data_IF_859856747133
#
_entry.id   IF_859856747133
#
_cell.length_a   1.000
_cell.length_b   1.000
_cell.length_c   1.000
_cell.angle_alpha   90.00
_cell.angle_beta   90.00
_cell.angle_gamma   90.00
#
_symmetry.space_group_name_H-M   'P 1'
#
loop_
_entity.id
_entity.type
_entity.pdbx_description
1 polymer ?
#
# COMPACT_ATOMS: atom_id res chain seq x y z
N UNK A 1 -6.09 1.56 6.24
CA UNK A 1 -5.15 1.39 6.00
C UNK A 1 -4.43 3.29 5.71
N UNK A 2 -5.36 3.99 5.12
CA UNK A 2 -5.22 5.51 5.08
C UNK A 2 -5.23 6.18 6.31
N UNK A 3 -6.40 5.90 6.93
CA UNK A 3 -6.48 6.76 8.36
C UNK A 3 -5.30 6.22 9.37
N UNK A 4 -4.30 5.18 9.45
CA UNK A 4 -3.47 5.02 9.94
C UNK A 4 -1.95 5.64 9.33
N UNK A 5 -2.18 6.03 8.13
CA UNK A 5 -0.92 6.88 7.67
C UNK A 5 -1.22 8.29 8.54
N UNK A 6 -2.14 8.79 8.28
CA UNK A 6 -2.69 10.03 8.45
C UNK A 6 -2.42 10.65 9.97
N UNK A 7 -3.01 9.11 10.96
CA UNK A 7 -2.54 9.01 12.33
C UNK A 7 -1.57 9.38 13.18
N UNK A 8 -0.34 8.52 12.09
CA UNK A 8 1.37 8.56 12.01
C UNK A 8 2.06 9.93 11.63
N UNK A 9 0.99 10.56 11.13
CA UNK A 9 1.34 11.65 10.38
C UNK A 9 2.62 11.49 9.11
N UNK A 10 2.58 10.23 8.15
CA UNK A 10 2.98 9.87 7.46
C UNK A 10 2.78 10.47 5.95
N UNK A 11 3.45 10.83 5.21
CA UNK A 11 3.14 11.59 4.22
C UNK A 11 2.85 10.78 3.15
N UNK A 12 2.07 11.04 2.41
CA UNK A 12 1.89 9.95 1.18
C UNK A 12 0.70 10.12 0.27
N UNK A 13 0.91 10.36 -1.13
CA UNK A 13 -0.42 10.31 -2.45
C UNK A 13 -1.12 9.34 -2.06
N UNK A 14 -2.33 9.59 -2.73
CA UNK A 14 -3.90 9.42 -2.99
C UNK A 14 -4.07 8.58 -4.12
N UNK A 15 -3.26 7.69 -4.52
CA UNK A 15 -3.26 7.45 -5.87
C UNK A 15 -4.30 6.45 -6.29
N UNK A 16 -5.53 6.85 -6.91
CA UNK A 16 -6.70 6.13 -7.36
C UNK A 16 -6.41 5.60 -8.58
N UNK A 17 -6.72 4.38 -8.21
CA UNK A 17 -6.77 3.11 -8.92
C UNK A 17 -8.03 2.57 -9.51
N UNK A 18 -8.12 2.31 -11.32
CA UNK A 18 -9.85 1.83 -11.72
C UNK A 18 -10.19 0.74 -10.98
N UNK A 19 -11.66 0.85 -10.17
CA UNK A 19 -12.55 0.25 -9.56
C UNK A 19 -12.89 -1.04 -10.73
N UNK A 20 -13.55 -0.78 -11.56
CA UNK A 20 -13.63 -1.77 -12.88
C UNK A 20 -13.36 -1.16 -14.29
N UNK A 21 -12.73 -2.33 -15.01
CA UNK A 21 -12.29 -3.85 -14.51
C UNK A 21 -11.34 -3.79 -13.46
N UNK A 22 -10.93 -4.38 -12.35
CA UNK A 22 -10.23 -4.81 -11.67
C UNK A 22 -8.18 -5.19 -12.50
N UNK A 23 -8.58 -6.02 -13.38
CA UNK A 23 -7.41 -6.08 -14.05
C UNK A 23 -6.26 -4.97 -15.02
N UNK A 24 -7.29 -4.04 -14.79
CA UNK A 24 -6.32 -2.48 -15.32
C UNK A 24 -5.12 -1.92 -14.68
N UNK A 25 -5.21 -2.51 -13.22
CA UNK A 25 -4.42 -2.19 -12.26
C UNK A 25 -3.03 -2.89 -11.86
N UNK A 26 -2.67 -2.43 -13.48
CA UNK A 26 -1.62 -3.00 -13.78
C UNK A 26 -0.04 -3.21 -12.88
N UNK A 27 0.37 -2.24 -12.24
CA UNK A 27 1.24 -1.89 -11.76
C UNK A 27 0.92 -2.35 -10.17
N UNK A 28 0.22 -2.35 -10.00
CA UNK A 28 -0.32 -3.24 -8.12
C UNK A 28 -0.30 -4.67 -8.93
N UNK A 29 -0.50 -4.96 -9.97
CA UNK A 29 -0.51 -6.72 -9.93
C UNK A 29 0.98 -7.18 -10.52
N UNK A 30 1.83 -6.42 -11.04
CA UNK A 30 3.20 -6.68 -11.67
C UNK A 30 4.10 -6.29 -10.02
N UNK A 31 3.53 -5.74 -9.64
CA UNK A 31 4.42 -5.97 -8.09
C UNK A 31 4.35 -6.26 -6.94
N UNK A 32 2.54 -6.61 -6.98
CA UNK A 32 2.20 -7.14 -5.26
C UNK A 32 1.34 -8.92 -6.18
N UNK A 33 1.50 -9.04 -7.33
CA UNK A 33 1.51 -10.09 -8.19
C UNK A 33 -0.91 -10.49 -7.56
N UNK A 34 -1.23 -9.10 -7.71
CA UNK A 34 -2.62 -9.33 -7.36
C UNK A 34 -3.15 -8.09 -7.82
N UNK A 35 -4.45 -7.93 -7.53
CA UNK A 35 -5.53 -6.57 -8.50
C UNK A 35 -5.79 -6.08 -7.00
N UNK A 36 -5.84 -6.64 -5.93
CA UNK A 36 -6.00 -6.19 -4.60
C UNK A 36 -5.46 -4.60 -4.24
N UNK A 37 -6.62 -3.73 -4.04
CA UNK A 37 -6.28 -2.30 -3.06
C UNK A 37 -6.65 -2.82 -1.43
N UNK A 38 -6.05 -1.90 -0.56
CA UNK A 38 -4.73 -1.35 -0.69
C UNK A 38 -3.69 -1.09 -1.16
N UNK A 39 -2.21 -1.17 -1.81
CA UNK A 39 -1.16 -1.07 -1.78
C UNK A 39 -0.34 -0.32 -1.49
N UNK A 40 0.96 -0.01 -1.07
CA UNK A 40 1.76 1.03 -0.88
C UNK A 40 3.03 0.75 -2.00
N UNK A 41 3.22 1.63 -2.68
CA UNK A 41 4.54 1.97 -3.41
C UNK A 41 5.76 2.98 -2.39
N UNK A 42 6.85 2.16 -2.56
CA UNK A 42 7.62 3.40 -1.79
C UNK A 42 8.44 3.97 -2.56
N UNK A 43 9.48 5.01 -2.03
CA UNK A 43 10.35 5.99 -3.12
C UNK A 43 11.12 5.18 -3.56
N UNK A 44 11.45 4.16 -3.25
CA UNK A 44 12.52 3.05 -3.66
C UNK A 44 12.47 2.37 -4.71
N UNK A 45 10.67 2.46 -5.01
CA UNK A 45 9.77 1.29 -6.03
C UNK A 45 9.46 0.23 -6.13
N UNK A 46 10.11 0.09 -3.87
CA UNK A 46 9.55 -1.11 -3.65
C UNK A 46 7.99 -0.95 -3.43
N UNK A 47 7.00 -2.46 -3.27
CA UNK A 47 6.07 -2.44 -3.03
C UNK A 47 5.57 -3.05 -1.76
N UNK A 48 4.39 -2.66 -0.92
CA UNK A 48 3.85 -3.75 0.23
C UNK A 48 2.73 -3.75 -0.19
N UNK A 49 2.20 -5.12 -0.04
CA UNK A 49 0.20 -4.88 0.19
C UNK A 49 0.33 -6.46 0.89
N UNK A 50 -0.60 -6.17 1.96
CA UNK A 50 -0.84 -6.43 3.03
C UNK A 50 -2.97 -6.88 3.28
N UNK A 51 -3.56 -7.60 3.80
CA UNK A 51 -5.11 -6.97 4.33
C UNK A 51 -5.07 -5.78 4.80
N UNK A 52 -5.73 -4.86 4.56
CA UNK A 52 -6.20 -3.40 4.98
C UNK A 52 -5.96 -3.41 6.54
N UNK A 53 -6.49 -4.67 6.92
CA UNK A 53 -6.63 -4.17 8.72
C UNK A 53 -5.03 -4.54 9.21
N UNK A 54 -4.03 -5.60 8.35
CA UNK A 54 -2.48 -5.55 8.88
C UNK A 54 -2.03 -4.80 8.13
N UNK A 55 -2.00 -4.22 7.35
CA UNK A 55 -1.42 -2.73 6.69
C UNK A 55 -1.76 -2.16 7.88
N UNK A 56 -2.73 -1.64 8.26
CA UNK A 56 -3.02 -0.48 9.60
C UNK A 56 -2.65 -0.74 10.39
N UNK A 57 -2.42 -1.81 10.86
CA UNK A 57 -1.42 -2.38 12.46
C UNK A 57 0.10 -2.24 12.27
N UNK A 58 0.65 -2.45 10.86
CA UNK A 58 1.67 -2.52 10.83
C UNK A 58 2.25 -0.71 10.73
N UNK A 59 0.92 -0.01 10.29
CA UNK A 59 1.61 1.22 10.23
C UNK A 59 1.54 2.10 11.43
N UNK A 60 0.30 1.73 12.54
CA UNK A 60 0.36 2.38 13.68
C UNK A 60 1.53 1.89 14.38
N UNK A 61 2.52 0.58 14.21
CA UNK A 61 3.27 0.11 14.96
C UNK A 61 4.62 0.71 14.56
N UNK A 62 4.53 1.43 13.66
CA UNK A 62 6.04 1.72 13.50
C UNK A 62 6.45 1.07 12.58
N UNK A 63 5.88 0.11 11.88
CA UNK A 63 6.97 -0.56 11.48
C UNK A 63 6.62 -0.95 9.68
N UNK A 64 6.27 0.38 9.36
CA UNK A 64 6.04 0.43 7.96
C UNK A 64 7.13 0.66 7.02
N UNK A 65 8.68 1.21 7.56
CA UNK A 65 9.49 1.10 6.78
C UNK A 65 10.67 -0.20 6.76
N UNK A 66 9.76 -1.16 7.46
CA UNK A 66 10.79 -2.81 7.44
C UNK A 66 9.98 -3.32 6.55
N UNK A 67 8.57 -2.80 5.63
CA UNK A 67 8.05 -3.13 4.74
C UNK A 67 8.91 -2.54 3.51
N UNK A 68 9.40 -1.81 3.49
CA UNK A 68 10.17 -1.16 2.16
C UNK A 68 11.50 -1.53 1.85
N UNK A 69 12.19 -2.80 2.86
CA UNK A 69 13.56 -3.27 2.99
C UNK A 69 13.79 -4.79 2.41
N UNK A 70 12.67 -5.13 1.49
CA UNK A 70 12.52 -6.59 1.83
C UNK A 70 11.83 -7.18 -0.24
#
# INVERSE_FOLDING_TARGET
MQQALDEQGIEHENVIEPTYPRGKRKDVIEHTGQHYLPAIEFEDGTWYREESKAMAETIRSGRLAEKADH
#
